data_IF_337982405520
#
_entry.id   IF_337982405520
#
_cell.length_a   1.000
_cell.length_b   1.000
_cell.length_c   1.000
_cell.angle_alpha   90.00
_cell.angle_beta   90.00
_cell.angle_gamma   90.00
#
_symmetry.space_group_name_H-M   'P 1'
#
loop_
_entity.id
_entity.type
_entity.pdbx_description
1 polymer ?
#
# COMPACT_ATOMS: atom_id res chain seq x y z
N UNK A 1 24.57 18.20 -21.61
CA UNK A 1 24.51 17.99 -20.02
C UNK A 1 24.00 16.86 -19.97
N UNK A 2 23.86 15.33 -20.10
CA UNK A 2 22.66 14.44 -19.98
C UNK A 2 22.80 14.25 -18.00
N UNK A 3 22.11 14.51 -17.60
CA UNK A 3 21.54 14.37 -16.74
C UNK A 3 22.12 12.88 -16.03
N UNK A 4 22.55 12.25 -15.08
CA UNK A 4 22.78 10.68 -14.44
C UNK A 4 21.46 10.36 -14.18
N UNK A 5 20.41 9.98 -14.61
CA UNK A 5 18.98 9.51 -14.08
C UNK A 5 19.65 8.39 -13.82
N UNK A 6 19.87 7.55 -12.75
CA UNK A 6 19.94 6.61 -11.80
C UNK A 6 18.78 6.16 -11.04
N UNK A 7 18.07 4.91 -11.34
CA UNK A 7 16.89 4.58 -10.65
C UNK A 7 17.41 3.61 -8.95
N UNK A 8 16.30 4.31 -7.70
CA UNK A 8 16.57 3.72 -7.01
C UNK A 8 15.34 3.15 -6.54
N UNK A 9 15.95 1.30 -6.58
CA UNK A 9 14.78 0.46 -6.09
C UNK A 9 15.21 -0.24 -4.93
N UNK A 10 13.83 -0.42 -4.65
CA UNK A 10 14.33 -1.40 -3.03
C UNK A 10 13.16 -2.89 -3.99
N UNK A 11 13.99 -4.16 -4.51
CA UNK A 11 13.94 -5.21 -4.69
C UNK A 11 13.33 -6.19 -4.18
N UNK A 12 12.18 -6.88 -4.49
CA UNK A 12 11.26 -8.17 -3.61
C UNK A 12 11.42 -8.94 -4.04
N UNK A 13 12.33 -10.14 -3.93
CA UNK A 13 12.66 -11.11 -3.98
C UNK A 13 11.93 -12.27 -3.19
N UNK A 14 11.34 -13.34 -3.57
CA UNK A 14 10.61 -14.61 -2.41
C UNK A 14 11.35 -15.07 -2.37
N UNK A 15 11.86 -15.71 -0.91
CA UNK A 15 12.52 -17.46 -0.38
C UNK A 15 11.67 -17.86 0.61
N UNK A 16 11.74 -19.40 0.16
CA UNK A 16 10.88 -20.16 1.01
C UNK A 16 11.13 -20.38 2.42
N UNK A 17 10.70 -21.08 3.21
CA UNK A 17 11.21 -21.46 4.13
C UNK A 17 11.50 -22.92 4.21
N UNK A 18 12.95 -23.09 4.06
CA UNK A 18 13.49 -24.50 4.55
C UNK A 18 13.39 -24.51 6.31
N UNK A 19 13.58 -25.86 6.31
CA UNK A 19 13.43 -26.08 7.68
C UNK A 19 15.40 -25.69 8.79
N UNK A 20 15.66 -24.48 8.25
CA UNK A 20 16.87 -23.81 8.86
C UNK A 20 15.91 -22.39 9.26
N UNK A 21 16.51 -21.48 10.12
CA UNK A 21 16.07 -20.74 10.20
C UNK A 21 16.42 -19.10 9.56
N UNK A 22 15.70 -17.77 10.11
CA UNK A 22 15.73 -16.87 9.08
C UNK A 22 16.98 -16.01 8.82
N UNK A 23 18.05 -16.58 9.55
CA UNK A 23 19.10 -16.19 10.19
C UNK A 23 20.28 -16.49 8.71
N UNK A 24 20.08 -17.00 7.55
CA UNK A 24 20.57 -17.55 6.78
C UNK A 24 20.63 -17.25 5.15
N UNK A 25 20.56 -15.95 5.19
CA UNK A 25 20.26 -15.43 3.85
C UNK A 25 21.85 -14.46 3.53
N UNK A 26 22.56 -15.22 3.06
CA UNK A 26 23.95 -13.93 2.69
C UNK A 26 23.98 -13.69 0.80
N UNK A 27 23.61 -12.73 0.69
CA UNK A 27 23.72 -12.13 -0.88
C UNK A 27 24.94 -11.93 -1.34
N UNK A 28 26.20 -12.39 -2.04
CA UNK A 28 27.44 -12.06 -2.33
C UNK A 28 27.57 -11.14 -3.42
N UNK A 29 27.04 -9.81 -2.94
CA UNK A 29 27.54 -8.91 -4.37
C UNK A 29 28.76 -8.28 -3.37
N UNK A 30 29.71 -8.20 -4.61
CA UNK A 30 30.37 -6.78 -4.22
C UNK A 30 30.55 -5.52 -5.35
N UNK A 31 31.41 -4.25 -4.65
CA UNK A 31 31.06 -4.06 -3.43
C UNK A 31 30.71 -2.94 -3.12
N UNK A 32 29.48 -2.88 -2.49
CA UNK A 32 28.84 -1.44 -2.11
C UNK A 32 28.33 -1.85 -0.93
N UNK A 33 28.36 -1.32 0.40
CA UNK A 33 27.58 -0.74 1.63
C UNK A 33 26.27 -1.62 1.75
N UNK A 34 25.97 -2.87 2.37
CA UNK A 34 24.66 -3.90 2.34
C UNK A 34 24.17 -3.79 3.43
N UNK A 35 23.30 -2.96 3.52
CA UNK A 35 21.48 -3.11 3.97
C UNK A 35 20.62 -4.13 3.06
N UNK A 36 20.67 -5.48 4.35
CA UNK A 36 19.32 -6.05 3.93
C UNK A 36 18.45 -6.00 4.93
N UNK A 37 16.83 -6.11 4.06
CA UNK A 37 15.62 -6.45 5.16
C UNK A 37 15.56 -7.74 4.99
N UNK A 38 15.22 -8.80 6.24
CA UNK A 38 14.26 -10.06 5.64
C UNK A 38 12.70 -9.58 6.88
N UNK A 39 11.85 -10.26 5.97
CA UNK A 39 10.62 -10.04 6.60
C UNK A 39 9.61 -11.11 6.36
N UNK A 40 8.51 -11.48 7.26
CA UNK A 40 7.80 -12.40 7.13
C UNK A 40 6.94 -12.29 5.68
N UNK A 41 6.73 -13.22 5.13
CA UNK A 41 5.84 -12.66 3.87
C UNK A 41 4.24 -12.68 4.08
N UNK A 42 3.89 -11.72 3.75
CA UNK A 42 2.10 -11.35 3.93
C UNK A 42 1.71 -12.17 3.02
N UNK A 43 1.32 -13.36 2.07
CA UNK A 43 0.96 -13.81 1.44
C UNK A 43 0.91 -15.50 1.29
N UNK A 44 2.01 -16.10 2.20
CA UNK A 44 2.71 -16.94 2.16
C UNK A 44 3.26 -17.02 3.75
N UNK A 45 2.64 -17.94 4.83
CA UNK A 45 3.36 -18.21 6.15
C UNK A 45 4.76 -18.72 6.32
N UNK A 46 4.53 -19.75 5.41
CA UNK A 46 5.74 -20.49 5.20
C UNK A 46 6.88 -19.90 4.25
N UNK A 47 6.90 -18.82 4.10
CA UNK A 47 8.08 -17.69 3.51
C UNK A 47 8.31 -16.42 4.18
N UNK A 48 9.39 -15.74 3.39
CA UNK A 48 9.88 -14.65 3.84
C UNK A 48 10.00 -13.61 2.34
N UNK A 49 10.09 -12.32 2.90
CA UNK A 49 10.07 -11.31 2.06
C UNK A 49 11.58 -10.76 2.24
N UNK A 50 12.48 -10.62 0.96
CA UNK A 50 13.66 -10.15 1.27
C UNK A 50 13.70 -8.52 0.03
N UNK A 51 14.20 -8.12 1.26
CA UNK A 51 14.29 -6.67 0.35
C UNK A 51 15.82 -6.44 0.27
N UNK A 52 15.86 -5.86 -0.81
CA UNK A 52 17.12 -5.38 -1.02
C UNK A 52 17.52 -4.13 -1.91
N UNK A 53 18.09 -2.67 -1.73
CA UNK A 53 18.46 -1.40 -2.24
C UNK A 53 19.26 -2.11 -3.14
N UNK A 54 18.97 -1.19 -4.41
CA UNK A 54 19.80 -1.19 -5.50
C UNK A 54 19.33 0.22 -6.15
N UNK A 55 20.70 0.82 -7.02
CA UNK A 55 20.71 2.04 -7.40
C UNK A 55 21.31 1.54 -9.21
N UNK A 56 20.44 1.18 -10.20
CA UNK A 56 20.10 0.52 -11.38
C UNK A 56 20.73 2.35 -12.39
N UNK A 57 21.84 2.13 -13.28
CA UNK A 57 21.59 3.55 -14.08
C UNK A 57 20.83 3.53 -14.87
N UNK A 58 20.59 4.60 -15.51
CA UNK A 58 19.62 4.05 -16.86
C UNK A 58 20.66 3.69 -17.82
N UNK A 59 19.36 2.98 -18.70
CA UNK A 59 19.47 2.22 -19.92
C UNK A 59 20.73 1.13 -19.42
N UNK A 60 20.53 0.65 -18.47
CA UNK A 60 21.55 -0.39 -17.75
C UNK A 60 20.55 -1.41 -17.11
N UNK A 61 22.01 -2.35 -16.77
CA UNK A 61 21.32 -3.41 -15.84
C UNK A 61 22.53 -3.76 -14.55
N UNK A 62 21.65 -4.32 -14.13
CA UNK A 62 22.95 -4.95 -12.86
C UNK A 62 22.64 -6.61 -12.64
N UNK A 63 23.07 -7.59 -11.81
CA UNK A 63 23.44 -8.68 -11.94
C UNK A 63 23.49 -9.05 -10.51
N UNK A 64 22.30 -9.59 -9.46
CA UNK A 64 22.54 -9.96 -8.38
C UNK A 64 22.75 -11.46 -7.72
N UNK A 65 23.28 -12.07 -7.16
CA UNK A 65 23.33 -13.51 -7.01
C UNK A 65 22.72 -13.82 -5.26
N UNK A 66 21.66 -14.29 -5.24
CA UNK A 66 21.42 -14.81 -3.42
C UNK A 66 21.34 -15.87 -3.35
N UNK A 67 22.37 -16.29 -2.34
CA UNK A 67 22.49 -17.64 -1.82
C UNK A 67 22.13 -18.11 -0.26
N UNK A 68 21.42 -18.91 0.05
CA UNK A 68 21.52 -19.62 1.94
C UNK A 68 22.74 -19.36 2.14
N UNK A 69 23.06 -18.52 3.05
CA UNK A 69 24.11 -18.91 4.16
C UNK A 69 24.43 -20.19 4.35
N UNK A 70 25.74 -21.00 4.23
CA UNK A 70 25.87 -22.15 5.25
C UNK A 70 26.60 -22.18 6.21
N UNK A 71 25.27 -22.66 7.55
CA UNK A 71 26.12 -22.89 9.02
C UNK A 71 27.40 -23.08 9.19
N UNK A 72 27.75 -21.94 10.00
CA UNK A 72 29.04 -21.18 10.37
C UNK A 72 29.59 -20.02 10.42
N UNK A 73 28.98 -19.29 10.48
CA UNK A 73 29.48 -17.36 10.28
C UNK A 73 30.22 -17.00 11.20
N UNK A 74 31.22 -17.53 11.91
CA UNK A 74 31.90 -17.27 12.97
C UNK A 74 33.07 -16.86 11.92
N UNK A 75 33.52 -17.13 11.02
CA UNK A 75 34.88 -17.19 10.03
C UNK A 75 34.91 -16.39 8.92
N UNK A 76 33.43 -15.45 8.23
CA UNK A 76 33.26 -14.70 7.16
C UNK A 76 33.51 -13.15 7.13
N UNK A 77 32.89 -12.74 8.54
CA UNK A 77 32.42 -11.36 8.88
C UNK A 77 31.83 -10.44 7.75
N UNK A 78 30.63 -11.63 7.13
CA UNK A 78 29.69 -11.07 6.20
C UNK A 78 28.40 -10.58 6.99
N UNK A 79 27.73 -9.47 6.62
CA UNK A 79 26.79 -9.00 7.52
C UNK A 79 25.50 -9.73 7.67
N UNK A 80 24.94 -9.84 8.80
CA UNK A 80 23.60 -11.03 8.81
C UNK A 80 22.58 -9.96 8.27
N UNK A 81 21.62 -10.31 7.65
CA UNK A 81 20.00 -9.50 7.08
C UNK A 81 19.57 -9.28 7.82
N UNK A 82 18.82 -8.15 8.40
CA UNK A 82 17.94 -7.37 9.28
C UNK A 82 16.57 -8.30 9.44
N UNK A 83 16.03 -9.17 10.38
CA UNK A 83 15.10 -9.67 9.98
C UNK A 83 14.13 -8.30 10.99
N UNK A 84 13.01 -8.00 9.89
CA UNK A 84 12.17 -7.11 10.52
C UNK A 84 11.66 -7.86 12.03
N UNK A 85 10.95 -6.24 12.87
CA UNK A 85 10.52 -6.57 13.95
C UNK A 85 8.61 -6.24 13.55
N UNK A 86 7.87 -7.30 13.87
CA UNK A 86 6.53 -7.23 13.75
C UNK A 86 5.82 -6.80 15.05
N UNK A 87 4.79 -5.95 15.15
CA UNK A 87 4.09 -5.23 16.09
C UNK A 87 2.86 -5.68 15.82
N UNK A 88 1.97 -6.34 16.14
CA UNK A 88 0.45 -6.73 15.92
C UNK A 88 -0.41 -6.06 16.65
N UNK A 89 -1.80 -5.44 15.95
CA UNK A 89 -2.65 -4.51 16.86
C UNK A 89 -3.97 -5.37 16.44
N UNK A 90 -4.38 -5.73 17.59
CA UNK A 90 -5.86 -6.40 17.42
C UNK A 90 -6.83 -5.49 16.57
N UNK A 91 -8.07 -6.43 16.48
CA UNK A 91 -8.91 -6.49 15.36
C UNK A 91 -9.78 -4.84 15.82
N UNK A 92 -10.34 -3.77 15.08
CA UNK A 92 -11.00 -2.80 15.65
C UNK A 92 -12.31 -2.75 14.23
N UNK A 93 -13.61 -2.52 15.55
CA UNK A 93 -14.96 -2.69 14.46
C UNK A 93 -15.40 -1.36 14.18
N UNK A 94 -15.86 -1.08 12.77
CA UNK A 94 -15.98 -0.19 12.34
C UNK A 94 -17.13 0.93 13.21
N UNK A 95 -17.70 0.26 14.19
CA UNK A 95 -18.69 0.92 14.71
C UNK A 95 -18.25 1.47 15.98
N UNK A 96 -16.94 0.77 16.64
CA UNK A 96 -16.55 1.06 17.81
C UNK A 96 -15.86 2.25 18.81
N UNK A 97 -15.53 3.12 17.54
CA UNK A 97 -14.60 4.45 17.39
C UNK A 97 -15.34 5.33 18.37
N UNK A 98 -15.42 5.54 19.53
CA UNK A 98 -16.42 6.67 19.76
C UNK A 98 -15.46 7.94 19.66
N UNK A 99 -14.14 8.02 19.85
CA UNK A 99 -13.18 9.12 19.26
C UNK A 99 -12.14 9.19 18.68
N UNK A 100 -12.14 9.54 17.28
CA UNK A 100 -11.36 9.05 15.86
C UNK A 100 -9.88 10.23 16.15
N UNK A 101 -8.44 9.64 16.18
CA UNK A 101 -7.28 10.00 16.86
C UNK A 101 -7.40 10.33 17.66
N UNK A 102 -7.72 9.60 18.99
CA UNK A 102 -7.30 9.98 20.46
C UNK A 102 -5.92 9.01 20.69
N UNK A 103 -5.83 7.95 20.21
CA UNK A 103 -4.54 7.01 20.29
C UNK A 103 -3.96 6.94 18.91
N UNK A 104 -2.97 7.00 18.41
CA UNK A 104 -1.74 7.48 17.40
C UNK A 104 -0.77 6.88 17.36
N UNK A 105 -0.77 6.09 16.55
CA UNK A 105 1.25 5.02 16.24
C UNK A 105 1.47 5.56 15.59
N UNK A 106 2.73 6.32 15.25
CA UNK A 106 3.84 6.87 14.17
C UNK A 106 4.27 6.05 13.62
N UNK A 107 4.22 5.70 12.30
CA UNK A 107 5.39 5.23 11.28
C UNK A 107 5.66 5.92 9.98
N UNK A 108 7.10 6.29 10.48
CA UNK A 108 8.45 7.05 9.63
C UNK A 108 9.13 6.82 8.99
N UNK A 109 9.71 7.55 8.12
CA UNK A 109 11.12 7.39 7.03
C UNK A 109 11.44 8.98 7.68
N UNK A 110 12.80 9.33 6.76
CA UNK A 110 13.12 10.38 6.44
C UNK A 110 12.12 12.04 6.13
N UNK A 111 11.25 11.01 5.46
CA UNK A 111 10.15 12.20 4.37
C UNK A 111 9.24 12.76 5.57
N UNK A 112 8.72 11.43 5.41
CA UNK A 112 6.89 11.48 6.22
C UNK A 112 6.97 11.12 7.73
N UNK A 113 5.76 11.48 8.53
CA UNK A 113 5.44 10.90 9.39
C UNK A 113 3.83 10.11 9.41
N UNK A 114 3.64 9.03 9.06
CA UNK A 114 2.20 8.20 8.62
C UNK A 114 1.82 8.04 10.17
N UNK A 115 0.79 8.91 10.13
CA UNK A 115 -0.12 8.23 11.76
C UNK A 115 -1.05 7.51 11.46
N UNK A 116 -1.08 6.38 12.52
CA UNK A 116 -2.53 5.22 12.40
C UNK A 116 -3.14 5.61 13.32
N UNK A 117 -4.33 5.86 13.64
CA UNK A 117 -5.04 5.43 14.70
C UNK A 117 -5.43 4.37 15.12
N UNK A 118 -4.92 4.03 16.30
CA UNK A 118 -5.13 2.69 17.08
C UNK A 118 -6.66 1.95 17.76
N UNK A 119 -7.42 3.06 17.76
CA UNK A 119 -8.51 3.51 17.81
C UNK A 119 -9.88 2.76 16.24
N UNK A 120 -9.57 3.08 15.55
CA UNK A 120 -9.24 2.75 14.01
C UNK A 120 -9.26 1.83 13.28
N UNK A 121 -7.81 1.39 13.79
CA UNK A 121 -6.81 0.81 12.69
C UNK A 121 -6.53 1.37 11.20
N UNK A 122 -7.16 2.54 11.33
CA UNK A 122 -7.06 3.42 9.80
C UNK A 122 -5.61 4.40 9.76
N UNK A 123 -5.31 4.92 8.47
CA UNK A 123 -4.58 5.83 8.71
C UNK A 123 -5.47 7.01 8.99
N UNK A 124 -4.84 8.05 9.58
CA UNK A 124 -5.39 9.19 10.08
C UNK A 124 -4.99 10.55 9.65
N UNK A 125 -3.48 10.35 9.05
CA UNK A 125 -2.70 11.77 8.82
C UNK A 125 -1.70 11.23 8.53
N UNK A 126 -1.03 11.73 7.18
CA UNK A 126 0.16 11.99 6.57
C UNK A 126 0.77 13.49 6.98
N UNK A 127 2.11 13.25 7.62
CA UNK A 127 3.00 14.67 7.68
C UNK A 127 4.24 14.42 7.13
N UNK A 128 4.74 15.43 5.94
CA UNK A 128 5.78 15.67 5.14
C UNK A 128 6.37 16.48 6.22
N UNK A 129 7.99 16.09 6.62
CA UNK A 129 8.68 16.78 7.09
C UNK A 129 9.41 18.11 6.78
N UNK A 130 9.42 17.93 5.40
CA UNK A 130 10.15 18.98 5.13
C UNK A 130 9.58 20.64 5.02
N UNK A 131 8.11 20.39 4.16
CA UNK A 131 7.53 21.10 3.77
C UNK A 131 6.79 21.15 5.27
N UNK A 132 6.59 21.05 6.27
CA UNK A 132 5.68 20.65 7.77
C UNK A 132 4.63 20.88 7.19
N UNK A 133 4.24 20.16 6.70
CA UNK A 133 2.38 19.79 6.08
C UNK A 133 1.78 18.54 6.58
N UNK A 134 0.97 18.87 7.35
CA UNK A 134 0.29 17.16 7.49
C UNK A 134 -1.15 17.72 6.93
N UNK A 135 -1.40 16.10 6.14
CA UNK A 135 -2.96 16.21 5.23
C UNK A 135 -3.29 15.46 6.62
N UNK A 136 -4.53 15.21 6.76
CA UNK A 136 -5.63 14.27 7.17
C UNK A 136 -6.34 13.65 6.49
N UNK A 137 -6.14 12.13 6.49
CA UNK A 137 -6.89 12.10 5.29
C UNK A 137 -7.55 10.29 5.95
N UNK A 138 -8.39 9.65 5.12
CA UNK A 138 -9.03 8.30 5.73
C UNK A 138 -8.77 7.45 4.52
N UNK A 139 -8.77 6.05 4.59
CA UNK A 139 -8.64 5.27 3.19
C UNK A 139 -9.67 4.24 3.80
N UNK A 140 -10.36 3.84 2.90
CA UNK A 140 -11.43 2.61 3.33
C UNK A 140 -12.15 2.40 2.11
N UNK A 141 -12.30 0.58 2.26
CA UNK A 141 -12.69 -0.27 1.03
C UNK A 141 -14.32 0.09 1.34
N UNK A 142 -14.98 0.30 -0.03
CA UNK A 142 -16.32 0.61 -0.17
C UNK A 142 -16.90 -0.37 -1.22
N UNK A 143 -17.98 -0.44 -1.32
CA UNK A 143 -18.81 -1.68 -2.26
C UNK A 143 -20.37 -1.34 -2.54
N UNK A 144 -20.31 -0.33 -4.00
CA UNK A 144 -21.35 0.04 -5.21
C UNK A 144 -22.47 -1.58 -4.82
N UNK A 145 -23.92 -1.48 -4.38
CA UNK A 145 -24.66 -2.59 -5.39
C UNK A 145 -24.43 -1.83 -6.48
N UNK A 146 -24.79 -2.93 -7.74
CA UNK A 146 -24.94 -2.78 -9.14
C UNK A 146 -26.42 -2.87 -9.34
N UNK A 147 -27.33 -2.57 -10.47
CA UNK A 147 -28.70 -2.71 -10.74
C UNK A 147 -28.45 -4.02 -11.44
N UNK A 148 -29.30 -5.02 -11.15
CA UNK A 148 -29.19 -6.24 -11.78
C UNK A 148 -30.35 -6.77 -12.41
N UNK A 149 -31.17 -5.48 -12.34
CA UNK A 149 -33.03 -5.62 -12.44
C UNK A 149 -33.25 -4.94 -14.01
N UNK A 150 -33.78 -5.53 -15.20
CA UNK A 150 -33.76 -4.49 -16.49
C UNK A 150 -35.01 -4.00 -15.92
N UNK A 151 -36.05 -4.05 -15.25
CA UNK A 151 -36.79 -3.40 -15.26
C UNK A 151 -36.64 -2.16 -14.66
N UNK A 152 -35.86 -1.56 -13.65
CA UNK A 152 -34.90 -0.82 -12.68
C UNK A 152 -34.20 0.26 -13.50
N UNK A 153 -33.95 -0.46 -15.12
CA UNK A 153 -33.29 0.82 -15.94
C UNK A 153 -31.85 -0.33 -16.46
N UNK A 154 -30.95 0.30 -16.66
CA UNK A 154 -29.98 -0.35 -17.66
C UNK A 154 -29.37 -1.15 -16.40
N UNK A 155 -28.42 -2.47 -16.83
CA UNK A 155 -28.25 -3.55 -16.09
C UNK A 155 -26.86 -2.78 -15.68
N UNK A 156 -25.94 -3.17 -14.56
CA UNK A 156 -24.67 -2.51 -14.59
C UNK A 156 -24.11 -4.10 -15.04
N UNK A 157 -23.08 -3.58 -16.21
CA UNK A 157 -22.13 -4.82 -16.87
C UNK A 157 -20.56 -4.47 -16.96
N UNK A 158 -19.77 -4.63 -17.82
CA UNK A 158 -18.17 -4.25 -18.35
C UNK A 158 -18.37 -2.96 -18.80
N UNK A 159 -19.22 -2.39 -19.50
CA UNK A 159 -19.32 -1.37 -20.15
C UNK A 159 -20.21 -0.11 -19.57
N UNK A 160 -21.50 -0.44 -18.85
CA UNK A 160 -21.84 0.33 -18.10
C UNK A 160 -22.10 0.10 -16.35
N UNK A 161 -21.79 1.25 -16.22
CA UNK A 161 -21.65 1.39 -14.46
C UNK A 161 -23.05 1.90 -14.23
N UNK A 162 -23.81 1.15 -13.71
CA UNK A 162 -25.20 1.80 -13.03
C UNK A 162 -25.49 0.97 -11.67
N UNK A 163 -25.14 2.49 -10.42
CA UNK A 163 -25.58 1.36 -8.92
C UNK A 163 -26.33 1.86 -8.58
N UNK A 164 -27.16 1.63 -7.56
CA UNK A 164 -28.31 1.40 -7.12
C UNK A 164 -28.35 2.54 -6.42
N UNK A 165 -27.08 2.67 -5.87
CA UNK A 165 -27.41 3.88 -4.92
C UNK A 165 -25.39 4.37 -4.26
N UNK A 166 -25.66 4.91 -3.21
CA UNK A 166 -24.28 5.47 -2.91
C UNK A 166 -23.62 4.29 -2.33
N UNK A 167 -22.14 4.46 -2.23
CA UNK A 167 -21.12 3.00 -1.56
C UNK A 167 -21.39 2.97 -0.51
N UNK A 168 -21.27 1.46 0.43
CA UNK A 168 -21.36 1.85 1.46
C UNK A 168 -19.84 0.73 2.12
N UNK A 169 -19.93 0.91 3.08
CA UNK A 169 -18.23 0.55 3.56
C UNK A 169 -18.27 -0.62 3.47
N UNK A 170 -17.33 -1.44 2.74
CA UNK A 170 -17.43 -3.21 2.74
C UNK A 170 -16.66 -3.96 3.66
N UNK A 171 -16.72 -3.33 5.01
CA UNK A 171 -15.70 -4.02 6.15
C UNK A 171 -16.59 -3.93 7.39
N UNK A 172 -16.46 -4.58 8.07
CA UNK A 172 -16.94 -4.72 9.83
C UNK A 172 -15.67 -4.65 10.38
N UNK A 173 -14.98 -4.85 10.59
CA UNK A 173 -13.57 -5.01 11.42
C UNK A 173 -11.86 -4.83 10.87
N UNK A 174 -10.91 -4.00 11.04
CA UNK A 174 -10.10 -3.87 11.12
C UNK A 174 -8.90 -4.34 11.51
N UNK A 175 -7.88 -5.29 10.90
CA UNK A 175 -6.79 -5.75 11.97
C UNK A 175 -5.46 -5.21 11.39
N UNK A 176 -4.58 -4.97 12.11
CA UNK A 176 -3.00 -3.72 11.64
C UNK A 176 -1.99 -4.06 11.97
N UNK A 177 -1.16 -4.19 11.37
CA UNK A 177 0.05 -5.10 11.46
C UNK A 177 0.96 -3.70 10.94
N UNK A 178 2.17 -3.51 11.91
CA UNK A 178 3.33 -3.06 11.34
C UNK A 178 4.82 -3.57 11.17
N UNK A 179 5.43 -3.82 10.39
CA UNK A 179 6.71 -4.34 9.99
C UNK A 179 7.80 -3.41 9.70
N UNK A 180 8.52 -3.39 10.63
CA UNK A 180 9.46 -2.18 11.32
C UNK A 180 10.74 -2.99 10.78
N UNK A 181 11.53 -2.26 9.82
CA UNK A 181 13.51 -2.63 9.43
C UNK A 181 13.51 -1.35 8.83
N UNK A 182 15.03 -1.82 8.79
CA UNK A 182 16.25 -0.54 8.05
C UNK A 182 15.58 -0.26 6.78
N UNK A 183 15.40 -0.67 5.54
CA UNK A 183 15.28 -0.56 4.84
C UNK A 183 13.37 -0.04 4.07
N UNK A 184 12.56 -0.80 4.86
CA UNK A 184 11.63 -0.92 4.92
C UNK A 184 10.41 -0.90 6.10
N UNK A 185 9.37 0.49 6.45
CA UNK A 185 8.83 0.11 7.01
C UNK A 185 7.58 -0.14 6.19
N UNK A 186 6.76 -1.70 6.38
CA UNK A 186 5.35 -2.06 5.93
C UNK A 186 4.32 -1.94 6.67
N UNK A 187 2.95 -1.39 6.68
CA UNK A 187 1.86 -0.97 7.26
C UNK A 187 1.23 -1.98 6.43
N UNK A 188 0.64 -2.81 7.40
CA UNK A 188 -0.23 -3.79 6.72
C UNK A 188 -1.69 -3.52 7.67
N UNK A 189 -2.89 -3.41 6.64
CA UNK A 189 -4.32 -3.12 7.25
C UNK A 189 -5.14 -4.37 6.57
N UNK A 190 -5.79 -5.29 7.14
CA UNK A 190 -6.55 -6.14 6.68
C UNK A 190 -7.85 -6.06 6.91
N UNK A 191 -8.78 -5.86 6.33
CA UNK A 191 -10.36 -5.66 6.26
C UNK A 191 -10.88 -7.18 6.08
N UNK A 192 -11.82 -7.16 7.29
CA UNK A 192 -12.73 -8.00 7.42
C UNK A 192 -13.84 -7.94 6.76
N UNK A 193 -14.55 -8.49 5.89
CA UNK A 193 -16.20 -8.38 5.57
C UNK A 193 -17.23 -8.60 6.79
N UNK A 194 -16.48 -9.67 7.87
CA UNK A 194 -17.42 -9.89 8.65
C UNK A 194 -16.33 -10.13 9.99
N UNK A 195 -16.89 -9.54 11.38
CA UNK A 195 -15.67 -9.81 12.54
C UNK A 195 -15.04 -11.01 12.75
N UNK A 196 -15.89 -12.45 12.11
CA UNK A 196 -15.36 -13.80 12.64
C UNK A 196 -14.35 -14.26 11.17
N UNK A 197 -14.03 -13.66 10.19
CA UNK A 197 -13.96 -14.17 9.09
C UNK A 197 -12.28 -14.71 9.46
N UNK A 198 -12.61 -15.52 9.01
CA UNK A 198 -10.60 -15.76 9.12
C UNK A 198 -9.43 -15.07 8.32
N UNK A 199 -10.09 -15.33 7.14
CA UNK A 199 -9.48 -14.87 6.11
C UNK A 199 -9.83 -13.05 5.93
N UNK A 200 -9.14 -11.66 5.63
CA UNK A 200 -9.38 -10.58 5.45
C UNK A 200 -9.44 -10.59 3.65
N UNK A 201 -11.08 -10.03 3.50
CA UNK A 201 -11.56 -9.43 2.33
C UNK A 201 -11.03 -8.52 1.31
N UNK A 202 -10.30 -7.74 2.13
CA UNK A 202 -9.33 -6.58 1.28
C UNK A 202 -7.83 -6.48 2.21
N UNK A 203 -7.39 -5.79 1.66
CA UNK A 203 -5.83 -5.52 2.08
C UNK A 203 -5.25 -4.02 1.85
N UNK A 204 -4.45 -3.10 2.54
CA UNK A 204 -4.13 -2.65 2.13
C UNK A 204 -2.39 -2.47 2.84
N UNK A 205 -1.55 -2.45 2.05
CA UNK A 205 -0.29 -2.33 2.33
C UNK A 205 0.26 -1.38 1.84
N UNK A 206 0.90 -0.55 2.78
CA UNK A 206 1.62 0.90 2.81
C UNK A 206 2.91 0.50 3.14
N UNK A 207 3.90 0.82 2.11
CA UNK A 207 5.66 0.71 2.35
C UNK A 207 5.71 2.23 2.24
N UNK A 208 6.54 2.60 3.30
CA UNK A 208 7.83 3.58 3.69
C UNK A 208 8.92 3.21 3.55
N UNK A 209 9.52 3.44 2.44
CA UNK A 209 11.35 3.28 2.02
C UNK A 209 12.10 4.20 3.18
N UNK A 210 13.10 4.21 3.66
CA UNK A 210 14.17 4.54 4.40
C UNK A 210 15.32 4.57 3.33
N UNK A 211 16.15 5.77 3.18
CA UNK A 211 17.27 6.12 2.99
C UNK A 211 18.35 5.62 3.55
N UNK A 212 19.55 5.15 3.16
CA UNK A 212 20.44 5.17 3.45
C UNK A 212 21.01 6.09 3.88
N UNK A 213 21.82 6.72 4.94
CA UNK A 213 22.50 8.04 5.03
C UNK A 213 23.83 7.91 3.57
N UNK A 214 23.26 8.73 2.64
CA UNK A 214 24.73 8.70 1.38
C UNK A 214 24.02 8.78 0.18
N UNK A 215 23.81 10.40 -0.18
CA UNK A 215 23.48 10.69 -1.69
C UNK A 215 22.68 10.13 -2.59
N UNK A 216 21.73 9.33 -2.07
CA UNK A 216 20.89 8.80 -3.47
C UNK A 216 18.85 9.00 -2.51
N UNK A 217 19.26 9.32 -1.63
CA UNK A 217 17.88 9.52 -0.71
C UNK A 217 16.73 10.10 -1.21
N UNK A 218 16.88 11.28 -2.07
CA UNK A 218 15.89 11.75 -2.31
C UNK A 218 14.77 10.84 -3.79
N UNK A 219 15.72 9.61 -4.15
CA UNK A 219 14.87 8.50 -4.74
C UNK A 219 13.71 8.56 -3.89
N UNK A 220 13.96 8.11 -3.01
CA UNK A 220 13.20 7.12 -2.13
C UNK A 220 12.13 8.11 -1.00
N UNK A 221 12.63 8.94 -0.88
CA UNK A 221 11.94 10.13 -0.65
C UNK A 221 10.35 10.27 -1.43
N UNK A 222 9.74 11.11 -0.64
CA UNK A 222 8.55 11.69 -1.04
C UNK A 222 7.54 10.71 -1.93
N UNK A 223 7.45 9.14 -1.89
CA UNK A 223 6.83 8.18 -1.72
C UNK A 223 6.10 7.51 -0.60
N UNK A 224 5.01 7.16 -0.74
CA UNK A 224 4.17 6.14 -0.20
C UNK A 224 3.99 5.35 -1.32
N UNK A 225 4.43 3.81 -1.09
CA UNK A 225 3.71 2.67 -2.12
C UNK A 225 2.33 2.12 -1.73
N UNK A 226 1.58 1.96 -2.37
CA UNK A 226 0.59 0.82 -1.18
C UNK A 226 -0.20 0.33 -2.54
N UNK A 227 -0.02 -1.34 -1.69
CA UNK A 227 -0.21 -2.27 -2.49
C UNK A 227 -1.80 -3.05 -2.16
N UNK A 228 -2.71 -2.86 -3.49
CA UNK A 228 -4.09 -3.44 -2.51
C UNK A 228 -4.15 -5.28 -3.04
N UNK A 229 -4.85 -5.79 -2.16
CA UNK A 229 -5.65 -7.03 -2.38
C UNK A 229 -7.16 -6.97 -2.23
N UNK A 230 -7.91 -7.26 -3.17
CA UNK A 230 -9.12 -6.86 -3.15
C UNK A 230 -9.70 -8.25 -3.53
N UNK A 231 -10.90 -8.93 -2.70
CA UNK A 231 -11.71 -10.12 -3.14
C UNK A 231 -11.61 -11.59 -2.01
N UNK A 232 -12.41 -11.96 -2.31
CA UNK A 232 -13.57 -11.87 -3.16
C UNK A 232 -14.72 -11.35 -2.94
N UNK A 233 -15.36 -10.88 -3.57
CA UNK A 233 -16.49 -10.05 -4.25
C UNK A 233 -17.60 -10.70 -3.80
N UNK A 234 -18.97 -10.09 -3.52
CA UNK A 234 -20.42 -10.89 -3.73
C UNK A 234 -20.65 -10.18 -4.89
N UNK A 235 -21.60 -11.14 -5.51
CA UNK A 235 -22.40 -11.04 -6.50
C UNK A 235 -22.85 -9.52 -6.93
N UNK A 236 -23.18 -8.92 -7.94
CA UNK A 236 -23.29 -7.39 -7.84
C UNK A 236 -22.83 -6.62 -7.13
N UNK A 237 -21.66 -6.35 -6.78
CA UNK A 237 -20.95 -5.29 -6.03
C UNK A 237 -19.71 -4.75 -7.14
N UNK A 238 -19.99 -3.67 -7.33
CA UNK A 238 -18.02 -2.90 -7.49
C UNK A 238 -17.79 -2.08 -6.23
N UNK A 239 -16.66 -2.68 -6.07
CA UNK A 239 -15.87 -2.76 -4.95
C UNK A 239 -14.69 -0.78 -5.46
N UNK A 240 -14.73 -0.09 -4.67
CA UNK A 240 -13.95 1.14 -4.29
C UNK A 240 -13.24 1.17 -3.20
N UNK A 241 -11.90 1.79 -3.79
CA UNK A 241 -11.06 2.55 -2.21
C UNK A 241 -11.06 4.01 -2.36
N UNK A 242 -11.74 4.44 -1.11
CA UNK A 242 -12.19 5.74 -1.13
C UNK A 242 -10.92 6.69 -0.42
N UNK A 243 -10.12 7.55 -0.51
CA UNK A 243 -9.57 8.45 0.24
C UNK A 243 -10.33 9.67 0.51
N UNK A 244 -10.84 10.09 1.68
CA UNK A 244 -11.43 11.37 1.91
C UNK A 244 -10.56 12.29 2.75
N UNK A 245 -10.13 13.77 2.38
CA UNK A 245 -9.55 14.37 2.89
C UNK A 245 -10.17 15.88 3.22
N UNK A 246 -9.35 16.71 3.90
CA UNK A 246 -10.21 18.34 4.28
C UNK A 246 -9.59 19.10 2.85
N UNK A 247 -8.92 18.93 1.95
CA UNK A 247 -8.37 19.40 1.10
C UNK A 247 -9.55 20.12 0.26
N UNK A 248 -9.29 21.32 0.08
CA UNK A 248 -10.10 21.99 -0.27
C UNK A 248 -10.20 22.38 -2.40
N UNK A 249 -10.64 21.43 -2.99
CA UNK A 249 -10.33 21.08 -4.22
C UNK A 249 -11.06 22.03 -5.29
N UNK A 250 -12.35 22.61 -4.71
CA UNK A 250 -13.00 23.74 -5.30
C UNK A 250 -13.87 22.78 -6.35
N UNK A 251 -14.22 21.55 -6.11
CA UNK A 251 -14.69 20.69 -6.97
C UNK A 251 -14.07 20.32 -8.15
N UNK A 252 -12.54 20.45 -8.29
CA UNK A 252 -12.24 20.03 -9.51
C UNK A 252 -11.00 18.77 -9.04
N UNK A 253 -11.20 18.16 -9.94
CA UNK A 253 -9.92 16.66 -9.80
C UNK A 253 -9.42 16.86 -11.38
N UNK A 254 -7.89 16.22 -11.16
CA UNK A 254 -7.13 15.87 -12.05
C UNK A 254 -7.37 14.33 -12.42
N UNK A 255 -7.47 13.80 -13.82
CA UNK A 255 -7.12 12.39 -13.90
C UNK A 255 -5.78 12.79 -15.41
N UNK A 256 -5.23 11.59 -15.43
CA UNK A 256 -4.17 11.40 -16.61
C UNK A 256 -5.51 11.51 -18.19
N UNK A 257 -4.73 11.39 -19.35
CA UNK A 257 -5.19 10.98 -20.31
C UNK A 257 -4.49 9.81 -21.02
N UNK A 258 -4.16 8.65 -20.79
CA UNK A 258 -3.47 7.29 -21.39
C UNK A 258 -2.28 7.53 -21.13
N UNK A 259 -2.17 8.02 -19.52
CA UNK A 259 -0.84 8.23 -18.94
C UNK A 259 0.42 9.26 -19.42
N UNK A 260 -0.24 10.03 -20.42
CA UNK A 260 0.64 11.39 -21.14
C UNK A 260 0.30 12.43 -20.61
N UNK A 261 -0.90 12.86 -20.30
CA UNK A 261 -1.01 14.68 -19.88
C UNK A 261 -2.76 14.35 -19.00
N UNK A 262 -2.17 15.02 -17.67
CA UNK A 262 -3.19 15.46 -17.22
C UNK A 262 -4.25 16.03 -16.89
N UNK A 263 -5.34 16.29 -17.38
CA UNK A 263 -6.34 16.57 -17.49
C UNK A 263 -7.07 17.50 -16.08
N UNK A 264 -8.09 18.71 -16.38
CA UNK A 264 -8.72 18.86 -15.60
C UNK A 264 -10.43 18.31 -15.44
N UNK A 265 -10.59 18.28 -14.51
CA UNK A 265 -12.11 17.82 -14.02
C UNK A 265 -12.91 18.07 -13.24
N UNK A 266 -13.64 19.51 -13.65
CA UNK A 266 -14.88 20.04 -13.11
C UNK A 266 -16.08 19.47 -12.59
N UNK A 267 -16.22 19.51 -11.53
CA UNK A 267 -17.63 18.50 -11.11
C UNK A 267 -18.89 19.72 -12.00
N UNK A 268 -19.60 18.51 -12.73
CA UNK A 268 -20.50 19.12 -13.69
C UNK A 268 -22.03 18.58 -12.43
N UNK A 269 -22.91 19.55 -12.91
CA UNK A 269 -23.81 19.56 -12.31
C UNK A 269 -25.24 19.13 -13.37
N UNK A 270 -25.63 18.15 -13.76
CA UNK A 270 -26.74 17.34 -14.12
C UNK A 270 -27.98 16.98 -14.08
N UNK A 271 -29.27 17.82 -14.77
CA UNK A 271 -30.49 17.83 -14.26
C UNK A 271 -30.69 16.28 -13.57
N UNK A 272 -30.50 15.49 -13.88
CA UNK A 272 -30.67 13.81 -13.31
C UNK A 272 -28.83 13.55 -13.30
N UNK A 273 -28.32 14.04 -12.19
CA UNK A 273 -26.91 13.60 -11.61
C UNK A 273 -26.55 12.14 -11.61
N UNK A 274 -26.66 11.21 -12.01
CA UNK A 274 -26.18 10.03 -11.75
C UNK A 274 -24.88 9.56 -11.33
N UNK A 275 -24.42 8.90 -10.35
CA UNK A 275 -23.24 8.77 -9.93
C UNK A 275 -22.51 8.35 -10.87
N UNK A 276 -22.54 7.81 -11.92
CA UNK A 276 -21.88 7.23 -13.06
C UNK A 276 -20.91 8.68 -13.66
N UNK A 277 -22.25 9.92 -14.19
CA UNK A 277 -21.57 10.83 -14.98
C UNK A 277 -20.30 11.81 -14.36
N UNK A 278 -20.03 11.33 -12.63
CA UNK A 278 -19.31 12.72 -12.01
C UNK A 278 -17.71 11.61 -12.00
N UNK A 279 -17.86 10.58 -12.41
CA UNK A 279 -16.79 9.62 -12.55
C UNK A 279 -15.91 10.07 -14.00
N UNK A 280 -14.42 10.33 -12.98
CA UNK A 280 -13.95 10.40 -14.83
C UNK A 280 -13.95 8.89 -15.39
N UNK A 281 -13.74 8.94 -16.81
CA UNK A 281 -13.50 7.83 -17.50
C UNK A 281 -12.08 6.69 -17.14
N UNK A 282 -11.98 6.31 -16.01
CA UNK A 282 -11.48 5.60 -15.03
C UNK A 282 -11.83 4.45 -14.22
N UNK A 283 -12.37 3.66 -15.17
CA UNK A 283 -13.26 2.41 -14.46
C UNK A 283 -12.00 1.61 -15.17
N UNK A 284 -11.48 1.28 -14.21
CA UNK A 284 -10.45 -0.24 -14.34
C UNK A 284 -11.96 -0.94 -12.69
N UNK A 285 -12.61 -1.44 -14.17
CA UNK A 285 -13.21 -2.38 -13.52
C UNK A 285 -12.61 -3.73 -13.25
N UNK A 286 -12.15 -4.24 -12.40
CA UNK A 286 -11.88 -5.38 -12.23
C UNK A 286 -12.63 -6.51 -12.10
N UNK A 287 -13.15 -7.38 -13.38
CA UNK A 287 -13.97 -8.49 -12.93
C UNK A 287 -12.77 -9.54 -13.07
N UNK A 288 -13.47 -10.19 -11.65
CA UNK A 288 -13.49 -11.55 -11.99
C UNK A 288 -14.34 -12.19 -12.46
#
# INVERSE_FOLDING_TARGET
MLSKHSICQVCKPRVSKGTEAPSILTAIIHPVLWVFQVQPSKEMPSAYDLYVLTTIPGLSYRHYSIRPSRSSQEKTGEPEPFVAKTMQFGGRLRRSARQVGGNLVPVNNDCYIVFLDLDTNLMHSVWERQSNRKVYMTQQFMEYHTNSDVRKGPVSDNYVFTPSGAAEPAWEAVRMEIVEGPLVTEIRQYFHRKVNDSEPTFAIYSRLARSPQGSDGELLCHRIEQEYRVGPLELNREAILRTSTKLNTGRVLYSDNNGYQMQRRPYRDYKSNTIARVRPELSWSWLL
#
